data_IF_542729745889
#
_entry.id   IF_542729745889
#
_cell.length_a   1.000
_cell.length_b   1.000
_cell.length_c   1.000
_cell.angle_alpha   90.00
_cell.angle_beta   90.00
_cell.angle_gamma   90.00
#
_symmetry.space_group_name_H-M   'P 1'
#
loop_
_entity.id
_entity.type
_entity.pdbx_description
1 polymer ?
#
# COMPACT_ATOMS: atom_id res chain seq x y z
N UNK A 1 -10.66 3.71 3.60
CA UNK A 1 -10.74 4.27 2.11
C UNK A 1 -10.24 2.91 1.39
N UNK A 2 -10.98 2.75 0.23
CA UNK A 2 -10.55 1.64 -0.67
C UNK A 2 -9.10 1.83 -1.19
N UNK A 3 -8.52 1.33 -1.25
CA UNK A 3 -7.27 1.59 -2.46
C UNK A 3 -6.53 0.00 -2.89
N UNK A 4 -5.30 0.12 -3.37
CA UNK A 4 -4.52 -0.84 -4.44
C UNK A 4 -3.77 -0.93 -4.09
N UNK A 5 -2.90 -2.45 -3.40
CA UNK A 5 -1.75 -2.53 -2.95
C UNK A 5 -1.04 -3.41 -3.34
N UNK A 6 0.32 -3.20 -4.10
CA UNK A 6 0.95 -3.90 -4.55
C UNK A 6 2.30 -4.62 -3.76
N UNK A 7 2.58 -6.08 -3.95
CA UNK A 7 3.59 -6.91 -2.40
C UNK A 7 4.19 -7.42 -3.72
N UNK A 8 5.45 -7.79 -2.97
CA UNK A 8 6.08 -9.11 -4.04
C UNK A 8 5.54 -10.75 -4.00
N UNK A 9 5.95 -11.29 -4.22
CA UNK A 9 5.64 -12.80 -4.62
C UNK A 9 4.88 -13.45 -3.11
N UNK A 10 5.94 -13.24 -1.93
CA UNK A 10 5.81 -13.44 -0.68
C UNK A 10 4.82 -12.84 -0.07
N UNK A 11 3.97 -11.94 -0.54
CA UNK A 11 2.92 -10.79 0.18
C UNK A 11 4.34 -9.68 0.88
N UNK A 12 5.06 -9.22 0.78
CA UNK A 12 6.16 -8.07 1.82
C UNK A 12 6.68 -7.10 0.57
N UNK A 13 5.86 -5.82 1.37
CA UNK A 13 6.20 -4.86 0.87
C UNK A 13 7.48 -4.24 1.71
N UNK A 14 8.64 -3.47 0.88
CA UNK A 14 10.18 -2.98 1.42
C UNK A 14 10.40 -3.95 2.46
N UNK A 15 10.61 -4.84 2.63
CA UNK A 15 10.78 -6.14 3.31
C UNK A 15 9.66 -6.28 4.86
N UNK A 16 8.28 -5.52 4.93
CA UNK A 16 7.10 -5.73 5.56
C UNK A 16 6.73 -6.67 5.30
N UNK A 17 6.32 -7.93 6.05
CA UNK A 17 5.77 -8.88 6.01
C UNK A 17 4.07 -8.54 6.04
N UNK A 18 3.37 -9.02 5.27
CA UNK A 18 1.82 -8.36 5.43
C UNK A 18 1.40 -9.93 5.51
N UNK A 19 -0.17 -10.11 5.92
CA UNK A 19 -0.82 -11.69 5.69
C UNK A 19 -2.45 -10.97 5.32
N UNK A 20 -3.27 -12.14 4.76
CA UNK A 20 -4.68 -11.99 4.04
C UNK A 20 -5.66 -11.45 5.01
N UNK A 21 -6.39 -10.53 5.50
CA UNK A 21 -7.38 -10.86 6.69
C UNK A 21 -6.76 -9.90 7.78
N UNK A 22 -5.35 -9.30 8.11
CA UNK A 22 -4.58 -8.85 9.22
C UNK A 22 -4.63 -6.69 8.76
N UNK A 23 -4.57 -6.48 10.07
CA UNK A 23 -5.12 -5.18 10.21
C UNK A 23 -3.29 -5.00 10.96
N UNK A 24 -3.03 -3.58 10.20
CA UNK A 24 -1.87 -2.77 10.38
C UNK A 24 -1.89 -1.33 11.21
N UNK A 25 -1.09 -1.22 11.93
CA UNK A 25 -0.70 0.14 12.43
C UNK A 25 0.48 0.91 12.96
N UNK A 26 0.49 2.10 12.46
CA UNK A 26 1.62 2.80 12.28
C UNK A 26 1.68 4.05 13.17
N UNK A 27 1.91 4.97 14.19
CA UNK A 27 2.04 6.32 14.81
C UNK A 27 1.96 6.91 13.29
N UNK A 28 3.19 7.44 12.49
CA UNK A 28 3.04 8.26 11.54
C UNK A 28 3.19 8.04 10.10
N UNK A 29 2.03 8.38 9.39
CA UNK A 29 2.32 8.15 7.52
C UNK A 29 3.12 9.43 6.74
N UNK A 30 3.55 9.38 6.50
CA UNK A 30 4.34 10.54 5.51
C UNK A 30 4.51 9.79 4.20
N UNK A 31 4.04 9.88 2.76
CA UNK A 31 4.09 9.76 1.76
C UNK A 31 5.61 9.53 1.13
N UNK A 32 5.61 8.29 0.77
CA UNK A 32 7.56 7.78 0.03
C UNK A 32 8.15 7.59 1.19
N UNK A 33 7.67 7.94 3.04
CA UNK A 33 8.72 8.17 4.41
C UNK A 33 8.12 6.68 5.07
N UNK A 34 7.20 7.18 5.48
CA UNK A 34 6.03 6.45 6.20
C UNK A 34 4.93 5.72 6.71
N UNK A 35 4.47 5.01 6.97
CA UNK A 35 2.91 4.47 7.50
C UNK A 35 2.66 3.67 5.75
N UNK A 36 1.72 3.01 5.63
CA UNK A 36 1.34 1.81 4.55
C UNK A 36 0.97 2.75 3.06
N UNK A 37 1.51 2.35 2.05
CA UNK A 37 1.36 3.03 1.12
C UNK A 37 0.37 2.01 0.24
N UNK A 38 -0.41 2.73 -0.44
CA UNK A 38 -1.48 1.84 -1.17
C UNK A 38 -1.88 3.02 -2.59
N UNK A 39 -2.44 2.63 -3.29
CA UNK A 39 -2.95 3.74 -4.29
C UNK A 39 -4.33 4.04 -4.68
N UNK A 40 -5.17 5.33 -4.86
CA UNK A 40 -6.29 4.68 -5.06
C UNK A 40 -6.76 4.31 -6.64
N UNK A 41 -5.90 4.52 -7.52
CA UNK A 41 -6.09 4.18 -9.09
C UNK A 41 -5.56 2.68 -8.53
N UNK A 42 -5.53 1.58 -9.38
CA UNK A 42 -5.15 0.30 -9.42
C UNK A 42 -4.05 0.55 -10.31
N UNK A 43 -4.34 1.25 -11.57
CA UNK A 43 -3.09 1.17 -12.73
C UNK A 43 -1.27 2.03 -11.93
N UNK A 44 -1.75 3.09 -11.18
CA UNK A 44 -0.76 3.49 -10.45
C UNK A 44 0.44 2.37 -9.68
N UNK A 45 -0.34 1.36 -9.29
CA UNK A 45 0.35 -0.05 -8.57
C UNK A 45 1.28 -0.27 -8.97
N UNK A 46 1.01 -0.35 -10.81
CA UNK A 46 2.00 -1.17 -11.61
C UNK A 46 3.43 -0.41 -11.75
N UNK A 47 3.24 1.09 -11.54
CA UNK A 47 4.69 1.51 -11.55
C UNK A 47 5.57 1.09 -10.32
N UNK A 48 5.38 0.53 -9.49
CA UNK A 48 5.92 0.26 -8.01
C UNK A 48 5.98 -0.95 -8.53
N UNK A 49 5.43 -2.05 -9.09
CA UNK A 49 5.25 -3.48 -8.59
C UNK A 49 4.68 -3.82 -10.11
N UNK A 50 5.24 -3.85 -11.38
CA UNK A 50 5.34 -4.87 -12.74
C UNK A 50 4.81 -5.90 -12.58
N UNK A 51 3.74 -6.25 -13.26
CA UNK A 51 3.43 -7.92 -13.43
C UNK A 51 4.71 -8.69 -13.65
N UNK A 52 5.41 -8.80 -14.62
CA UNK A 52 6.46 -8.92 -15.06
C UNK A 52 7.36 -10.10 -13.68
N UNK A 53 7.27 -9.92 -12.86
CA UNK A 53 8.08 -10.06 -11.20
C UNK A 53 7.16 -10.75 -10.48
N UNK A 54 6.21 -11.51 -11.09
CA UNK A 54 5.44 -12.45 -10.07
C UNK A 54 4.84 -11.67 -8.75
N UNK A 55 4.62 -10.39 -9.04
CA UNK A 55 3.99 -9.10 -7.96
C UNK A 55 2.57 -10.15 -7.65
N UNK A 56 2.28 -9.71 -6.37
CA UNK A 56 0.86 -9.64 -6.08
C UNK A 56 0.20 -8.51 -5.76
N UNK A 57 -1.24 -8.41 -5.78
CA UNK A 57 -2.07 -7.39 -5.34
C UNK A 57 -3.33 -7.30 -5.22
N UNK A 58 -3.17 -6.45 -4.00
CA UNK A 58 -4.55 -6.82 -3.23
C UNK A 58 -5.51 -5.42 -2.92
N UNK A 59 -6.45 -5.45 -2.80
CA UNK A 59 -7.87 -4.33 -2.60
C UNK A 59 -7.20 -4.25 -0.85
N UNK A 60 -6.93 -3.14 -0.59
CA UNK A 60 -6.80 -2.75 0.93
C UNK A 60 -7.90 -1.66 1.56
N UNK A 61 -8.09 -1.46 2.63
CA UNK A 61 -8.72 -0.68 3.04
C UNK A 61 -7.33 0.54 4.06
N UNK A 62 -7.47 1.66 3.76
CA UNK A 62 -6.92 2.56 4.51
C UNK A 62 -7.18 3.29 5.37
N UNK A 63 -7.02 3.49 6.45
CA UNK A 63 -7.90 4.29 7.58
C UNK A 63 -6.84 5.04 8.91
N UNK A 64 -6.75 5.99 9.61
CA UNK A 64 -6.03 6.87 10.52
C UNK A 64 -6.14 8.02 9.67
N UNK A 65 -4.54 8.50 9.82
CA UNK A 65 -4.09 9.62 9.57
C UNK A 65 -3.75 9.30 7.74
N UNK A 66 -3.91 10.04 6.71
CA UNK A 66 -3.31 10.52 5.50
C UNK A 66 -2.44 10.84 5.54
N UNK A 67 -1.49 10.73 4.39
CA UNK A 67 -0.50 11.80 3.78
C UNK A 67 -0.87 11.40 2.46
N UNK A 68 -0.84 12.24 1.48
CA UNK A 68 -0.85 12.40 -0.02
C UNK A 68 0.14 12.58 -0.90
N UNK A 69 0.58 12.09 -2.14
CA UNK A 69 1.42 12.75 -3.09
C UNK A 69 -0.09 13.57 -4.12
N UNK A 70 0.61 14.68 -4.38
CA UNK A 70 -0.11 15.08 -5.46
C UNK A 70 -0.32 14.82 -6.99
N UNK A 71 0.49 14.19 -7.14
CA UNK A 71 1.06 13.85 -8.71
C UNK A 71 0.71 12.16 -9.07
N UNK A 72 -0.13 11.34 -8.00
CA UNK A 72 -0.52 10.23 -8.26
C UNK A 72 -1.40 10.01 -7.30
N UNK A 73 -1.94 8.79 -7.33
CA UNK A 73 -3.04 8.32 -6.18
C UNK A 73 -2.55 7.48 -5.15
N UNK A 74 -1.11 7.52 -5.23
CA UNK A 74 -0.50 7.36 -3.94
C UNK A 74 -0.92 7.57 -2.50
N UNK A 75 -0.89 6.44 -1.63
CA UNK A 75 -1.43 7.79 -0.28
C UNK A 75 -0.61 6.98 0.93
N UNK A 76 -0.47 7.09 1.79
CA UNK A 76 0.65 6.78 3.05
C UNK A 76 -1.05 6.94 4.01
N UNK A 77 -0.93 5.54 5.11
CA UNK A 77 -1.67 5.96 6.09
C UNK A 77 -0.96 4.92 7.41
N UNK A 78 -1.45 5.32 8.22
CA UNK A 78 -1.17 4.81 9.91
C UNK A 78 -1.89 3.86 9.92
N UNK A 79 -3.40 3.24 9.35
CA UNK A 79 -3.29 2.02 9.33
C UNK A 79 -4.19 1.32 8.10
N UNK A 80 -4.12 -0.08 7.85
CA UNK A 80 -4.35 -0.53 6.79
C UNK A 80 -4.75 -2.21 7.16
N UNK A 81 -5.72 -2.37 6.30
CA UNK A 81 -6.39 -4.10 6.27
C UNK A 81 -6.44 -4.64 4.88
N UNK A 82 -5.67 -5.62 5.02
CA UNK A 82 -5.57 -6.78 3.39
C UNK A 82 -7.15 -7.13 3.46
#
# INVERSE_FOLDING_TARGET
MKAYKGFDKDLKCRGFQYEIGKEYEEKEAKVCEKGFHACTNPLNVLQYYPPCYENRYCEVEQDGEFSENGDDSKVASTKIKN
#
